data_IF_429761485919
#
_entry.id   IF_429761485919
#
_cell.length_a   1.000
_cell.length_b   1.000
_cell.length_c   1.000
_cell.angle_alpha   90.00
_cell.angle_beta   90.00
_cell.angle_gamma   90.00
#
_symmetry.space_group_name_H-M   'P 1'
#
loop_
_entity.id
_entity.type
_entity.pdbx_description
1 polymer ?
#
# COMPACT_ATOMS: atom_id res chain seq x y z
N UNK A 1 -35.66 -9.34 -48.21
CA UNK A 1 -35.49 -9.71 -47.36
C UNK A 1 -33.78 -9.27 -47.21
N UNK A 2 -33.78 -8.66 -46.11
CA UNK A 2 -32.59 -7.62 -45.54
C UNK A 2 -32.01 -8.64 -44.47
N UNK A 3 -30.78 -9.12 -45.13
CA UNK A 3 -29.64 -9.87 -44.40
C UNK A 3 -28.75 -8.65 -43.52
N UNK A 4 -28.95 -8.90 -42.25
CA UNK A 4 -28.35 -8.16 -41.22
C UNK A 4 -27.41 -9.26 -40.34
N UNK A 5 -26.54 -9.11 -40.66
CA UNK A 5 -25.14 -9.87 -40.51
C UNK A 5 -24.85 -8.79 -38.85
N UNK A 6 -25.40 -9.43 -37.95
CA UNK A 6 -24.75 -9.13 -36.73
C UNK A 6 -23.33 -9.37 -36.88
N UNK A 7 -22.61 -8.05 -36.21
CA UNK A 7 -21.46 -8.11 -36.07
C UNK A 7 -20.93 -8.79 -34.55
N UNK A 8 -20.97 -9.46 -34.57
CA UNK A 8 -19.90 -10.18 -33.05
C UNK A 8 -18.89 -8.89 -32.85
N UNK A 9 -19.19 -8.72 -31.49
CA UNK A 9 -18.46 -7.81 -31.45
C UNK A 9 -17.21 -8.54 -30.60
N UNK A 10 -16.19 -8.75 -31.12
CA UNK A 10 -15.02 -9.19 -31.01
C UNK A 10 -14.52 -8.39 -29.18
N UNK A 11 -14.48 -8.79 -28.31
CA UNK A 11 -13.77 -8.60 -27.35
C UNK A 11 -12.43 -8.50 -27.39
N UNK A 12 -11.94 -6.91 -27.93
CA UNK A 12 -10.78 -6.50 -28.00
C UNK A 12 -10.37 -6.99 -26.46
N UNK A 13 -9.10 -8.27 -26.90
CA UNK A 13 -8.65 -8.95 -25.91
C UNK A 13 -7.60 -7.82 -25.18
N UNK A 14 -7.61 -7.38 -23.74
CA UNK A 14 -6.35 -7.04 -23.30
C UNK A 14 -5.18 -7.02 -23.59
N UNK A 15 -4.32 -5.79 -24.04
CA UNK A 15 -2.69 -6.11 -23.71
C UNK A 15 -2.51 -6.39 -22.97
N UNK A 16 -1.11 -7.07 -23.23
CA UNK A 16 -0.68 -7.89 -22.38
C UNK A 16 -0.03 -6.93 -21.12
N UNK A 17 0.42 -7.47 -20.03
CA UNK A 17 1.26 -6.58 -18.78
C UNK A 17 2.23 -5.69 -19.62
N UNK A 18 3.23 -6.49 -20.32
CA UNK A 18 4.49 -5.61 -20.22
C UNK A 18 4.02 -4.56 -21.40
N UNK A 19 2.82 -4.48 -22.36
CA UNK A 19 2.77 -3.12 -23.42
C UNK A 19 1.95 -2.28 -22.37
N UNK A 20 0.98 -2.32 -21.23
CA UNK A 20 0.54 -1.58 -20.80
C UNK A 20 1.44 -1.11 -19.89
N UNK A 21 2.74 -1.87 -19.04
CA UNK A 21 4.19 -1.02 -18.74
C UNK A 21 4.66 -0.45 -19.15
N UNK A 22 5.20 -0.74 -20.72
CA UNK A 22 5.52 0.39 -21.47
C UNK A 22 4.87 1.46 -21.96
N UNK A 23 3.70 1.48 -22.00
CA UNK A 23 2.78 2.26 -22.53
C UNK A 23 2.78 3.70 -21.43
N UNK A 24 2.88 3.00 -19.57
CA UNK A 24 1.87 3.88 -18.76
C UNK A 24 3.33 4.29 -17.90
N UNK A 25 4.49 3.45 -18.02
CA UNK A 25 5.24 3.69 -17.09
C UNK A 25 6.17 5.01 -18.08
N UNK A 26 6.73 6.02 -16.85
CA UNK A 26 7.60 7.42 -17.44
C UNK A 26 8.64 7.19 -16.63
N UNK A 27 10.02 7.31 -17.69
CA UNK A 27 11.14 7.69 -16.99
C UNK A 27 11.15 8.22 -15.82
N UNK A 28 10.23 9.21 -15.72
CA UNK A 28 10.29 10.25 -14.70
C UNK A 28 10.16 9.58 -13.00
N UNK A 29 9.32 8.56 -13.32
CA UNK A 29 8.74 7.65 -12.30
C UNK A 29 9.89 7.10 -11.73
N UNK A 30 10.82 6.55 -12.56
CA UNK A 30 12.09 5.62 -12.21
C UNK A 30 12.59 6.24 -11.34
N UNK A 31 13.29 7.31 -12.27
CA UNK A 31 13.93 8.38 -11.18
C UNK A 31 13.69 8.30 -10.02
N UNK A 32 12.19 9.17 -9.60
CA UNK A 32 11.57 9.14 -8.41
C UNK A 32 11.79 8.17 -7.40
N UNK A 33 11.49 7.38 -8.06
CA UNK A 33 11.90 5.76 -7.36
C UNK A 33 13.17 5.21 -6.80
N UNK A 34 13.83 5.77 -7.70
CA UNK A 34 15.49 5.30 -7.64
C UNK A 34 16.02 6.85 -6.57
N UNK A 35 15.53 7.40 -6.64
CA UNK A 35 15.79 8.52 -5.53
C UNK A 35 16.15 8.32 -3.64
N UNK A 36 15.14 7.28 -3.56
CA UNK A 36 15.12 6.68 -2.22
C UNK A 36 16.16 5.92 -2.09
N UNK A 37 16.98 4.63 -2.55
CA UNK A 37 17.62 3.67 -2.39
C UNK A 37 19.42 5.08 -2.76
N UNK A 38 19.87 5.28 -3.68
CA UNK A 38 20.14 6.55 -3.36
C UNK A 38 20.61 7.31 -2.34
N UNK A 39 19.42 7.86 -1.90
CA UNK A 39 19.59 9.06 -0.38
C UNK A 39 19.94 7.74 0.56
N UNK A 40 19.85 6.62 0.74
CA UNK A 40 19.61 5.63 1.69
C UNK A 40 21.08 5.00 1.53
N UNK A 41 21.55 5.01 0.45
CA UNK A 41 23.05 4.42 -0.02
C UNK A 41 24.44 5.82 0.56
N UNK A 42 23.88 6.89 0.08
CA UNK A 42 24.32 8.25 0.43
C UNK A 42 24.86 8.75 2.20
N UNK A 43 23.54 8.17 2.49
CA UNK A 43 23.36 8.07 4.00
C UNK A 43 24.25 7.14 4.47
N UNK A 44 24.19 6.20 4.14
CA UNK A 44 25.34 5.20 4.56
C UNK A 44 26.72 5.37 4.53
N UNK A 45 26.95 6.19 3.11
CA UNK A 45 28.91 6.49 3.18
C UNK A 45 29.06 6.95 4.22
N UNK A 46 28.44 7.82 4.80
CA UNK A 46 28.47 9.14 6.03
C UNK A 46 29.26 8.22 7.22
N UNK A 47 30.32 8.75 8.04
CA UNK A 47 31.33 8.53 8.84
C UNK A 47 29.69 7.36 10.04
N UNK A 48 30.23 6.60 11.03
CA UNK A 48 29.54 5.94 12.12
C UNK A 48 28.91 7.36 13.09
N UNK A 49 30.08 8.20 13.23
CA UNK A 49 29.57 9.18 14.30
C UNK A 49 28.62 9.99 13.55
N UNK A 50 28.81 10.72 12.26
CA UNK A 50 27.78 11.27 11.72
C UNK A 50 26.54 10.77 11.91
N UNK A 51 26.36 8.71 11.59
CA UNK A 51 25.12 8.54 11.40
C UNK A 51 24.19 8.47 12.78
N UNK A 52 25.65 8.14 13.61
CA UNK A 52 24.96 7.91 14.75
C UNK A 52 24.49 9.64 15.65
N UNK A 53 24.77 10.51 15.08
CA UNK A 53 24.55 12.36 15.19
C UNK A 53 23.45 12.36 14.94
N UNK A 54 22.62 11.59 13.82
CA UNK A 54 21.40 11.69 12.94
C UNK A 54 20.78 11.09 13.38
N UNK A 55 21.15 10.33 13.87
CA UNK A 55 19.67 9.01 14.66
C UNK A 55 18.63 9.49 15.67
N UNK A 56 17.68 8.96 15.82
CA UNK A 56 16.52 9.74 16.85
C UNK A 56 16.87 9.68 18.36
N UNK A 57 17.09 10.36 19.38
CA UNK A 57 17.16 9.90 20.73
C UNK A 57 16.17 10.81 21.43
N UNK A 58 15.65 9.41 21.93
CA UNK A 58 14.13 9.52 22.50
C UNK A 58 14.11 10.69 23.60
N UNK A 59 15.37 10.99 24.16
CA UNK A 59 15.46 11.63 25.55
C UNK A 59 15.72 13.02 25.23
N UNK A 60 16.49 12.88 23.76
CA UNK A 60 16.89 14.60 23.34
C UNK A 60 16.43 14.65 21.76
N UNK A 61 14.88 14.91 21.60
CA UNK A 61 14.65 15.05 20.28
C UNK A 61 15.02 16.17 19.57
N UNK A 62 15.15 16.00 18.45
CA UNK A 62 15.33 17.38 17.58
C UNK A 62 14.42 16.80 16.18
N UNK A 63 14.33 18.07 15.32
CA UNK A 63 13.53 18.06 14.32
C UNK A 63 14.36 17.75 13.18
N UNK A 64 15.18 17.74 13.12
CA UNK A 64 16.45 17.08 12.47
C UNK A 64 16.35 15.78 12.37
N UNK A 65 16.58 15.19 13.96
CA UNK A 65 16.93 13.64 13.80
C UNK A 65 15.18 12.84 13.55
N UNK A 66 14.06 13.82 13.87
CA UNK A 66 13.07 13.27 13.67
C UNK A 66 12.72 12.83 11.96
N UNK A 67 13.57 13.75 11.25
CA UNK A 67 13.72 13.17 9.49
C UNK A 67 14.53 12.21 9.56
N UNK A 68 15.94 12.46 9.75
CA UNK A 68 17.07 11.95 9.29
C UNK A 68 17.05 10.46 10.02
N UNK A 69 16.41 10.35 10.99
CA UNK A 69 16.64 8.57 11.61
C UNK A 69 16.26 7.62 10.62
N UNK A 70 15.16 8.11 10.08
CA UNK A 70 14.57 7.23 8.81
C UNK A 70 15.50 6.90 7.36
N UNK A 71 16.47 7.43 7.76
CA UNK A 71 17.40 7.56 6.26
C UNK A 71 18.56 6.85 6.60
N UNK A 72 19.31 6.92 7.83
CA UNK A 72 20.09 6.28 8.68
C UNK A 72 20.31 5.00 8.78
N UNK A 73 21.15 4.05 8.61
CA UNK A 73 21.02 2.97 8.65
C UNK A 73 22.53 2.65 9.54
N UNK A 74 22.81 2.11 10.51
CA UNK A 74 24.46 2.00 11.11
C UNK A 74 25.26 0.42 10.50
N UNK A 75 24.26 -0.35 10.14
CA UNK A 75 24.61 -1.28 9.72
C UNK A 75 24.17 -2.21 7.93
N UNK A 76 25.11 -2.53 7.58
CA UNK A 76 25.00 -3.05 6.17
C UNK A 76 23.89 -4.29 6.06
N UNK A 77 23.77 -5.14 7.28
CA UNK A 77 22.48 -5.73 7.03
C UNK A 77 20.86 -5.17 7.04
N UNK A 78 21.24 -4.31 8.05
CA UNK A 78 19.55 -3.49 8.24
C UNK A 78 19.31 -2.77 7.10
N UNK A 79 20.62 -1.97 6.29
CA UNK A 79 20.57 -1.10 5.19
C UNK A 79 19.73 -2.09 3.94
N UNK A 80 20.43 -3.40 3.78
CA UNK A 80 20.00 -4.35 2.62
C UNK A 80 18.97 -4.83 2.60
N UNK A 81 18.11 -5.10 4.05
CA UNK A 81 16.85 -5.12 4.18
C UNK A 81 15.77 -4.38 4.05
N UNK A 82 16.01 -3.09 4.55
CA UNK A 82 15.63 -2.09 3.75
C UNK A 82 15.09 -2.00 2.45
N UNK A 83 16.40 -1.58 1.86
CA UNK A 83 16.04 -1.55 0.27
C UNK A 83 15.65 -2.95 -0.59
N UNK A 84 15.73 -3.70 -0.10
CA UNK A 84 15.47 -5.00 -0.59
C UNK A 84 13.68 -4.62 0.22
N UNK A 85 13.14 -4.49 0.82
CA UNK A 85 11.96 -4.32 1.22
C UNK A 85 11.33 -3.18 0.52
N UNK A 86 11.98 -1.78 0.15
CA UNK A 86 11.21 -0.60 -0.33
C UNK A 86 11.30 -1.20 -1.82
N UNK A 87 12.37 -1.85 -2.24
CA UNK A 87 11.94 -2.22 -3.75
C UNK A 87 10.55 -3.10 -3.99
N UNK A 88 10.62 -3.78 -3.11
CA UNK A 88 9.59 -4.52 -3.20
C UNK A 88 8.29 -4.18 -3.03
N UNK A 89 8.00 -3.40 -2.08
CA UNK A 89 6.67 -2.90 -1.64
C UNK A 89 6.52 -1.41 -2.22
N UNK A 90 7.46 -0.74 -2.76
CA UNK A 90 7.33 0.72 -3.54
C UNK A 90 7.11 -0.23 -5.11
N UNK A 91 7.85 -1.12 -5.66
CA UNK A 91 7.85 -1.59 -7.17
C UNK A 91 6.81 -2.03 -7.19
N UNK A 92 6.69 -3.41 -6.34
CA UNK A 92 5.28 -3.60 -6.82
C UNK A 92 3.99 -2.82 -6.76
N UNK A 93 3.74 -2.18 -5.74
CA UNK A 93 2.95 -0.50 -5.48
C UNK A 93 2.75 0.05 -6.53
N UNK A 94 3.83 0.66 -7.10
CA UNK A 94 4.12 1.55 -8.40
C UNK A 94 3.34 0.22 -9.88
N UNK A 95 3.36 -0.50 -9.91
CA UNK A 95 3.31 -1.84 -11.04
C UNK A 95 2.19 -1.66 -11.01
N UNK A 96 1.20 -2.28 -9.43
CA UNK A 96 -0.25 -2.49 -9.86
C UNK A 96 -0.58 -0.89 -9.48
N UNK A 97 -0.25 0.50 -9.38
CA UNK A 97 -0.94 1.49 -9.59
C UNK A 97 -0.79 2.08 -10.95
N UNK A 98 0.41 1.85 -11.64
CA UNK A 98 0.04 2.40 -13.34
C UNK A 98 -0.94 1.26 -13.91
N UNK A 99 -0.56 -0.16 -13.88
CA UNK A 99 -1.63 -0.60 -14.04
C UNK A 99 -3.07 -0.66 -14.24
N UNK A 100 -3.37 -0.42 -12.91
CA UNK A 100 -4.87 0.37 -12.43
C UNK A 100 -5.03 1.83 -12.69
N UNK A 101 -4.44 2.90 -13.44
CA UNK A 101 -4.58 3.72 -13.59
C UNK A 101 -4.34 4.89 -12.51
N UNK A 102 -3.97 4.44 -11.29
CA UNK A 102 -3.85 5.00 -9.76
C UNK A 102 -2.56 5.71 -9.81
N UNK A 103 -2.05 5.75 -10.62
CA UNK A 103 -0.50 6.51 -10.89
C UNK A 103 -0.34 7.79 -9.10
N UNK A 104 -1.46 8.56 -9.57
CA UNK A 104 -1.86 9.87 -9.03
C UNK A 104 -1.62 9.66 -7.38
N UNK A 105 -2.61 8.18 -6.64
CA UNK A 105 -3.04 7.66 -5.46
C UNK A 105 -1.42 7.23 -5.23
N UNK A 106 -0.82 6.38 -5.65
CA UNK A 106 0.88 6.28 -5.54
C UNK A 106 1.72 7.37 -5.20
N UNK A 107 1.97 8.01 -6.30
CA UNK A 107 2.84 9.14 -6.13
C UNK A 107 2.38 10.20 -5.18
N UNK A 108 1.02 10.55 -4.63
CA UNK A 108 0.57 10.81 -3.97
C UNK A 108 0.90 10.22 -2.04
N UNK A 109 0.78 9.26 -1.85
CA UNK A 109 1.07 8.54 -1.06
C UNK A 109 2.65 8.73 -0.73
N UNK A 110 3.35 8.29 -1.95
CA UNK A 110 4.78 7.95 -1.82
C UNK A 110 5.59 9.27 -1.40
N UNK A 111 5.29 10.22 -1.94
CA UNK A 111 5.76 11.76 -1.71
C UNK A 111 5.26 12.16 0.26
N UNK A 112 4.42 11.38 0.46
CA UNK A 112 3.76 11.74 1.89
C UNK A 112 4.88 10.86 2.95
N UNK A 113 4.54 9.56 2.54
CA UNK A 113 5.81 8.44 3.33
C UNK A 113 6.89 8.63 3.52
N UNK A 114 7.59 9.70 1.83
CA UNK A 114 9.37 9.76 2.25
C UNK A 114 9.29 10.84 2.61
N UNK A 115 8.33 12.16 2.73
CA UNK A 115 8.41 13.30 2.83
C UNK A 115 7.89 13.55 4.63
N UNK A 116 6.61 13.30 4.50
CA UNK A 116 5.96 13.76 6.07
C UNK A 116 6.24 12.43 7.26
N UNK A 117 5.76 11.22 6.59
CA UNK A 117 5.70 10.11 7.50
C UNK A 117 7.29 9.98 8.71
N UNK A 118 8.25 10.65 8.20
CA UNK A 118 9.40 10.76 9.28
C UNK A 118 9.60 11.55 10.63
N UNK A 119 8.68 12.59 10.42
CA UNK A 119 8.05 13.57 11.13
C UNK A 119 6.91 12.82 12.34
N UNK A 120 5.69 12.38 11.27
CA UNK A 120 4.77 12.33 12.11
C UNK A 120 5.20 10.77 12.80
N UNK A 121 5.56 9.73 12.69
CA UNK A 121 6.53 8.24 13.03
C UNK A 121 7.44 8.91 14.15
N UNK A 122 8.20 9.79 13.91
CA UNK A 122 8.84 9.84 14.88
C UNK A 122 8.40 10.39 16.40
N UNK A 123 7.37 11.34 16.53
CA UNK A 123 6.23 12.42 17.20
C UNK A 123 5.70 11.61 17.55
N UNK A 124 4.87 10.43 16.98
CA UNK A 124 3.94 9.89 17.59
C UNK A 124 4.85 8.74 18.39
N UNK A 125 6.16 8.54 18.24
CA UNK A 125 6.78 7.00 18.76
C UNK A 125 7.79 7.71 20.11
N UNK A 126 7.31 9.27 20.48
CA UNK A 126 7.55 9.61 21.47
C UNK A 126 6.48 9.33 22.70
N UNK A 127 5.39 8.99 22.16
CA UNK A 127 4.14 8.60 23.34
C UNK A 127 4.41 7.60 24.10
N UNK A 128 5.68 6.72 23.72
CA UNK A 128 6.14 5.33 24.29
C UNK A 128 7.71 5.86 25.31
N UNK A 129 7.93 6.16 26.13
CA UNK A 129 9.21 6.80 26.72
C UNK A 129 10.17 5.69 26.99
N UNK A 130 11.47 5.73 26.05
CA UNK A 130 12.41 4.84 26.18
C UNK A 130 13.48 5.26 25.87
N UNK A 131 14.40 4.61 26.75
CA UNK A 131 16.26 5.44 27.04
C UNK A 131 16.76 4.76 25.43
N UNK A 132 16.29 4.61 23.98
CA UNK A 132 17.16 4.27 22.63
C UNK A 132 16.75 5.37 21.85
N UNK A 133 18.10 5.02 20.81
CA UNK A 133 17.94 5.14 19.56
C UNK A 133 17.09 4.93 18.68
N UNK A 134 16.02 5.61 17.22
CA UNK A 134 15.60 5.23 16.46
C UNK A 134 16.05 5.32 15.07
N UNK A 135 16.72 4.47 14.24
CA UNK A 135 16.75 4.47 12.80
C UNK A 135 16.29 3.52 12.43
N UNK A 136 16.40 3.84 10.56
CA UNK A 136 16.24 3.03 10.09
C UNK A 136 14.71 2.92 9.04
N UNK A 137 14.70 2.93 7.85
CA UNK A 137 13.38 3.26 6.95
C UNK A 137 12.40 2.31 7.04
N UNK A 138 12.27 1.40 7.88
CA UNK A 138 11.57 0.05 8.32
C UNK A 138 9.98 1.07 8.39
N UNK A 139 9.70 1.57 9.02
CA UNK A 139 8.59 2.59 9.43
C UNK A 139 7.90 2.95 8.31
N UNK A 140 8.46 3.54 6.87
CA UNK A 140 8.09 4.14 5.47
C UNK A 140 8.10 2.77 4.80
N UNK A 141 8.97 1.91 4.94
CA UNK A 141 8.64 0.27 4.02
C UNK A 141 7.17 -0.04 5.04
N UNK A 142 7.14 0.06 6.20
CA UNK A 142 5.39 -0.44 6.64
C UNK A 142 4.19 0.47 6.30
N UNK A 143 4.61 2.01 5.76
CA UNK A 143 3.63 2.71 4.99
C UNK A 143 3.53 1.97 3.70
N UNK A 144 4.09 1.61 2.84
CA UNK A 144 4.40 1.32 1.80
C UNK A 144 3.31 -0.21 2.01
N UNK A 145 3.72 -0.97 2.77
CA UNK A 145 3.06 -2.53 3.31
C UNK A 145 1.28 -1.79 3.37
N UNK A 146 1.13 -0.94 4.46
CA UNK A 146 -0.24 -0.31 4.80
C UNK A 146 -0.83 0.09 2.98
N UNK A 147 -0.51 0.63 2.36
CA UNK A 147 -0.93 1.11 0.75
C UNK A 147 -1.35 0.32 0.09
N UNK A 148 -0.33 -1.08 0.14
CA UNK A 148 -0.59 -2.12 -0.75
C UNK A 148 -1.96 -2.82 -0.77
N UNK A 149 -2.57 -3.01 0.02
CA UNK A 149 -4.54 -3.53 -0.06
C UNK A 149 -5.03 -2.54 -0.67
N UNK A 150 -4.70 -1.35 -0.99
CA UNK A 150 -5.81 -0.51 -1.74
C UNK A 150 -4.95 -0.63 -3.02
N UNK A 151 -4.24 -0.71 -2.95
CA UNK A 151 -3.30 -1.09 -4.72
C UNK A 151 -4.18 -1.92 -5.59
N UNK A 152 -4.31 -3.29 -4.25
CA UNK A 152 -4.89 -4.76 -4.84
C UNK A 152 -6.49 -4.03 -5.18
N UNK A 153 -6.74 -3.61 -4.35
CA UNK A 153 -8.09 -3.17 -4.38
C UNK A 153 -8.60 -2.55 -5.82
N UNK A 154 -7.48 -1.53 -6.01
CA UNK A 154 -7.79 -0.60 -7.44
C UNK A 154 -7.21 -1.44 -8.89
N UNK A 155 -6.67 -2.39 -8.26
CA UNK A 155 -5.93 -3.60 -9.48
C UNK A 155 -7.25 -4.26 -9.77
N UNK A 156 -7.95 -4.98 -8.75
CA UNK A 156 -9.24 -6.04 -8.97
C UNK A 156 -10.20 -5.53 -9.75
N UNK A 157 -10.90 -4.06 -8.90
CA UNK A 157 -11.33 -3.32 -9.76
C UNK A 157 -11.32 -2.81 -11.22
N UNK A 158 -10.16 -2.55 -11.31
CA UNK A 158 -9.55 -2.19 -13.19
C UNK A 158 -9.66 -2.93 -13.85
N UNK A 159 -9.88 -4.66 -13.28
CA UNK A 159 -9.90 -5.68 -14.35
C UNK A 159 -11.25 -6.51 -13.99
N UNK A 160 -11.97 -6.14 -13.50
CA UNK A 160 -13.22 -6.80 -13.16
C UNK A 160 -14.46 -6.14 -13.56
N UNK A 161 -13.94 -4.72 -13.72
CA UNK A 161 -15.10 -3.72 -13.95
C UNK A 161 -14.85 -3.90 -15.79
N UNK A 162 -15.99 -4.61 -15.94
CA UNK A 162 -16.29 -4.76 -17.70
C UNK A 162 -16.73 -3.78 -18.42
N UNK A 163 -16.24 -3.09 -18.11
CA UNK A 163 -16.40 -1.42 -19.17
C UNK A 163 -17.38 -0.60 -18.05
N UNK A 164 -18.15 -1.23 -17.36
CA UNK A 164 -18.62 -0.16 -16.30
C UNK A 164 -18.24 0.79 -15.72
N UNK A 165 -18.41 2.20 -16.15
CA UNK A 165 -18.06 3.46 -15.53
C UNK A 165 -18.37 3.66 -14.40
N UNK A 166 -17.83 2.45 -13.44
CA UNK A 166 -18.33 2.90 -11.64
C UNK A 166 -16.71 3.59 -11.10
N UNK A 167 -16.96 4.50 -10.54
CA UNK A 167 -16.15 5.03 -9.76
C UNK A 167 -15.09 4.31 -8.78
N UNK A 168 -14.19 4.41 -8.60
CA UNK A 168 -13.66 3.70 -7.64
C UNK A 168 -13.44 3.64 -6.47
N UNK A 169 -14.13 4.46 -5.91
CA UNK A 169 -14.67 4.85 -4.54
C UNK A 169 -15.77 4.10 -3.84
N UNK A 170 -16.78 4.55 -5.23
CA UNK A 170 -18.02 3.36 -4.89
C UNK A 170 -17.85 1.87 -5.73
N UNK A 171 -16.74 1.13 -5.66
CA UNK A 171 -15.94 0.39 -6.31
C UNK A 171 -16.33 -1.00 -4.99
N UNK A 172 -17.09 -2.27 -5.17
CA UNK A 172 -17.15 -3.70 -4.22
C UNK A 172 -15.27 -3.59 -3.49
N UNK A 173 -14.38 -3.89 -4.26
CA UNK A 173 -13.17 -3.95 -3.50
C UNK A 173 -12.73 -2.79 -2.65
N UNK A 174 -13.46 -1.26 -2.85
CA UNK A 174 -12.73 -0.36 -2.18
C UNK A 174 -14.06 -1.07 -1.30
N UNK A 175 -15.47 -0.96 -0.88
CA UNK A 175 -16.27 -1.01 0.21
C UNK A 175 -15.59 -1.95 1.44
N UNK A 176 -14.87 -3.09 0.97
CA UNK A 176 -14.63 -4.06 1.71
C UNK A 176 -12.94 -3.92 1.92
N UNK A 177 -12.61 -2.87 1.88
CA UNK A 177 -11.51 -2.15 2.41
C UNK A 177 -10.96 -2.18 3.94
N UNK A 178 -12.11 -1.61 4.73
CA UNK A 178 -11.88 -1.54 6.30
C UNK A 178 -12.37 -3.19 6.64
N UNK A 179 -12.99 -4.18 6.22
CA UNK A 179 -12.82 -5.86 6.78
C UNK A 179 -11.15 -6.22 6.25
N UNK A 180 -10.82 -5.59 5.12
CA UNK A 180 -9.13 -6.28 5.00
C UNK A 180 -8.51 -5.82 5.84
N UNK A 181 -8.01 -4.19 6.36
CA UNK A 181 -7.52 -3.61 7.20
C UNK A 181 -7.99 -4.41 8.72
N UNK A 182 -8.83 -4.96 9.14
CA UNK A 182 -9.20 -5.54 10.33
C UNK A 182 -8.61 -7.02 10.61
N UNK A 183 -8.46 -7.41 8.86
CA UNK A 183 -7.60 -9.05 9.04
C UNK A 183 -6.28 -8.82 8.91
N UNK A 184 -5.59 -7.65 8.29
CA UNK A 184 -4.66 -8.11 8.58
C UNK A 184 -4.27 -7.12 9.40
N UNK A 185 -4.74 -6.22 10.23
CA UNK A 185 -4.24 -5.82 11.32
C UNK A 185 -4.18 -6.68 12.82
N UNK A 186 -5.21 -7.60 12.64
CA UNK A 186 -5.57 -8.74 13.24
C UNK A 186 -4.16 -9.77 13.30
N UNK A 187 -4.48 -9.93 12.05
CA UNK A 187 -2.79 -10.84 11.78
C UNK A 187 -1.59 -10.40 12.14
N UNK A 188 -1.13 -9.01 11.89
CA UNK A 188 -0.15 -7.97 12.67
C UNK A 188 -0.37 -8.37 14.28
N UNK A 189 -1.61 -8.58 14.82
CA UNK A 189 -1.71 -8.32 16.40
C UNK A 189 -1.35 -9.96 17.17
N UNK A 190 -1.96 -10.81 15.61
CA UNK A 190 -1.44 -12.23 16.16
C UNK A 190 0.28 -12.95 16.02
N UNK A 191 0.97 -12.10 15.78
CA UNK A 191 2.24 -11.84 15.34
C UNK A 191 3.22 -11.17 15.75
N UNK A 192 2.97 -10.32 16.56
CA UNK A 192 2.98 -9.36 17.56
C UNK A 192 3.35 -9.41 18.95
N UNK A 193 1.93 -10.14 19.32
CA UNK A 193 1.47 -10.20 20.90
C UNK A 193 1.40 -12.19 21.46
N UNK A 194 2.10 -11.87 22.65
CA UNK A 194 1.81 -13.32 22.85
C UNK A 194 1.14 -13.96 23.09
N UNK A 195 0.76 -15.14 22.59
CA UNK A 195 -0.65 -15.92 22.96
C UNK A 195 -0.58 -16.54 24.31
N UNK A 196 0.35 -17.55 24.72
CA UNK A 196 0.38 -17.69 25.72
C UNK A 196 0.53 -17.41 26.96
N UNK A 197 0.52 -16.45 27.40
CA UNK A 197 0.99 -16.06 28.96
C UNK A 197 -0.10 -14.61 29.24
N UNK A 198 -0.69 -14.34 28.17
CA UNK A 198 -1.60 -13.22 28.49
C UNK A 198 -2.82 -12.68 27.62
N UNK A 199 -3.81 -12.57 28.71
CA UNK A 199 -4.76 -11.94 28.39
C UNK A 199 -4.90 -10.95 26.64
N UNK A 200 -3.63 -10.14 26.81
CA UNK A 200 -3.73 -9.50 25.15
C UNK A 200 -3.53 -9.90 24.19
N UNK A 201 -2.74 -11.37 24.16
CA UNK A 201 -3.05 -12.65 23.37
C UNK A 201 -4.28 -12.44 22.04
N UNK A 202 -5.57 -12.32 22.86
CA UNK A 202 -6.77 -12.90 22.22
C UNK A 202 -7.16 -11.65 21.38
N UNK A 203 -6.34 -10.14 21.40
CA UNK A 203 -6.66 -9.49 20.47
C UNK A 203 -6.63 -9.21 18.98
N UNK A 204 -5.52 -10.07 19.00
CA UNK A 204 -5.23 -10.33 16.99
C UNK A 204 -6.31 -10.89 16.67
N UNK A 205 -6.29 -12.31 17.37
CA UNK A 205 -7.48 -13.11 16.72
C UNK A 205 -9.03 -12.48 16.58
N UNK A 206 -9.10 -11.31 17.96
CA UNK A 206 -10.92 -11.14 18.07
C UNK A 206 -10.71 -10.31 16.93
N UNK A 207 -9.71 -9.23 16.70
CA UNK A 207 -9.65 -8.40 15.43
C UNK A 207 -10.04 -9.00 14.16
N UNK A 208 -8.81 -9.70 13.71
CA UNK A 208 -9.42 -11.07 12.60
C UNK A 208 -10.44 -11.20 12.47
N UNK A 209 -10.81 -11.89 13.41
CA UNK A 209 -12.70 -13.03 13.22
C UNK A 209 -13.48 -11.62 12.85
N UNK A 210 -13.71 -10.49 13.78
CA UNK A 210 -14.01 -9.29 13.25
C UNK A 210 -13.78 -8.44 12.15
N UNK A 211 -12.86 -8.31 11.21
CA UNK A 211 -12.65 -8.55 10.20
C UNK A 211 -13.40 -9.33 9.06
N UNK A 212 -13.15 -10.27 9.85
CA UNK A 212 -13.66 -11.48 8.66
C UNK A 212 -15.10 -11.35 8.40
N UNK A 213 -16.35 -11.36 10.02
CA UNK A 213 -16.99 -10.95 10.31
C UNK A 213 -18.11 -9.74 9.41
N UNK A 214 -17.11 -8.80 9.31
CA UNK A 214 -17.15 -7.39 8.39
C UNK A 214 -17.55 -7.91 7.58
N UNK A 215 -16.05 -8.62 6.54
CA UNK A 215 -16.68 -8.72 5.35
C UNK A 215 -17.30 -9.22 4.50
N UNK A 216 -17.34 -10.52 5.16
CA UNK A 216 -19.02 -11.62 5.32
C UNK A 216 -20.48 -10.76 5.10
N UNK A 217 -20.32 -10.09 6.21
CA UNK A 217 -21.47 -9.07 6.22
C UNK A 217 -21.81 -7.78 4.94
N UNK A 218 -20.83 -7.98 4.12
CA UNK A 218 -20.84 -7.00 3.30
C UNK A 218 -20.91 -7.69 1.87
N UNK A 219 -19.94 -8.11 2.04
CA UNK A 219 -20.40 -9.46 0.67
C UNK A 219 -21.76 -9.72 0.30
N UNK A 220 -22.71 -10.51 1.80
CA UNK A 220 -23.88 -10.75 2.13
C UNK A 220 -25.35 -9.72 2.04
N UNK A 221 -24.75 -8.70 2.21
CA UNK A 221 -25.88 -7.44 1.91
C UNK A 221 -25.66 -6.91 0.79
N UNK A 222 -24.41 -7.14 -0.02
CA UNK A 222 -25.03 -6.93 -1.77
C UNK A 222 -25.98 -7.69 -2.26
N UNK A 223 -26.57 -7.77 -3.53
CA UNK A 223 -27.95 -8.27 -4.49
C UNK A 223 -26.95 -9.32 -4.82
N UNK A 224 -27.68 -11.07 -5.00
CA UNK A 224 -27.14 -11.77 -5.51
C UNK A 224 -26.60 -11.22 -6.81
N UNK A 225 -27.22 -10.89 -7.93
CA UNK A 225 -26.66 -10.51 -9.16
C UNK A 225 -25.34 -9.74 -9.01
N UNK A 226 -25.07 -8.54 -8.06
CA UNK A 226 -24.15 -8.48 -8.20
C UNK A 226 -22.95 -8.70 -7.29
N UNK A 227 -22.87 -10.10 -6.52
CA UNK A 227 -22.35 -10.64 -5.65
C UNK A 227 -21.30 -11.07 -6.25
N UNK A 228 -19.72 -11.01 -5.94
CA UNK A 228 -18.72 -11.24 -6.50
C UNK A 228 -18.15 -12.56 -6.68
N UNK A 229 -18.30 -12.85 -8.05
CA UNK A 229 -18.23 -14.74 -7.87
C UNK A 229 -16.34 -14.45 -8.12
N UNK A 230 -15.75 -14.96 -6.68
CA UNK A 230 -14.34 -15.06 -6.33
C UNK A 230 -13.96 -15.95 -7.39
N UNK A 231 -14.54 -16.92 -7.50
CA UNK A 231 -13.73 -18.12 -8.60
C UNK A 231 -13.75 -17.49 -10.09
N UNK A 232 -14.79 -16.54 -10.27
CA UNK A 232 -14.97 -16.02 -12.02
C UNK A 232 -14.23 -14.66 -11.64
N UNK A 233 -13.45 -14.03 -10.86
CA UNK A 233 -13.15 -13.20 -10.37
C UNK A 233 -11.86 -13.45 -10.44
N UNK A 234 -11.03 -14.30 -9.84
CA UNK A 234 -9.86 -14.74 -9.67
C UNK A 234 -8.93 -15.27 -11.23
N UNK A 235 -10.31 -16.29 -11.82
CA UNK A 235 -10.14 -16.38 -12.96
C UNK A 235 -10.01 -15.39 -14.37
N UNK A 236 -10.60 -14.85 -14.10
CA UNK A 236 -10.31 -13.45 -15.14
C UNK A 236 -8.98 -12.70 -14.66
N UNK A 237 -8.83 -12.60 -13.28
CA UNK A 237 -7.52 -12.23 -13.42
C UNK A 237 -5.85 -13.00 -13.67
N UNK A 238 -6.30 -14.20 -13.39
CA UNK A 238 -5.21 -15.26 -13.76
C UNK A 238 -4.96 -15.41 -15.02
N UNK A 239 -6.20 -15.80 -15.95
CA UNK A 239 -5.83 -15.86 -17.56
C UNK A 239 -5.44 -15.12 -18.26
N UNK A 240 -5.09 -13.91 -17.78
CA UNK A 240 -4.65 -12.77 -18.21
C UNK A 240 -2.86 -12.79 -18.46
N UNK A 241 -1.99 -12.59 -19.20
CA UNK A 241 -0.79 -12.95 -19.49
C UNK A 241 -0.10 -11.42 -18.25
N UNK A 242 0.52 -11.86 -17.27
CA UNK A 242 1.27 -11.21 -16.43
C UNK A 242 0.94 -10.89 -15.66
N UNK A 243 -0.68 -10.64 -15.45
CA UNK A 243 -1.54 -9.76 -14.04
C UNK A 243 -1.94 -10.75 -13.36
N UNK A 244 -1.83 -12.49 -13.44
CA UNK A 244 -1.93 -12.96 -12.32
C UNK A 244 -1.33 -13.14 -11.69
N UNK A 245 -0.03 -13.05 -12.43
CA UNK A 245 0.88 -13.24 -11.71
C UNK A 245 1.83 -11.53 -10.38
N UNK A 246 1.57 -10.62 -11.26
CA UNK A 246 1.08 -9.42 -10.58
C UNK A 246 0.46 -9.29 -9.25
N UNK A 247 -0.70 -9.47 -9.39
CA UNK A 247 -1.90 -10.06 -8.55
C UNK A 247 -1.21 -10.88 -7.29
N UNK A 248 -0.82 -11.64 -7.80
CA UNK A 248 -0.68 -13.15 -6.43
C UNK A 248 0.80 -12.68 -6.03
N UNK A 249 1.71 -11.76 -6.37
CA UNK A 249 3.04 -10.97 -5.85
C UNK A 249 2.48 -10.22 -4.96
N UNK A 250 1.63 -9.06 -5.39
CA UNK A 250 0.96 -8.21 -4.58
C UNK A 250 -0.05 -8.89 -3.56
N UNK A 251 -0.30 -9.83 -3.35
CA UNK A 251 -1.66 -10.03 -2.75
C UNK A 251 -0.39 -11.23 -1.93
N UNK A 252 0.46 -11.64 -1.97
CA UNK A 252 1.55 -12.95 -1.12
C UNK A 252 2.04 -11.22 -0.32
N UNK A 253 2.75 -10.08 -0.70
CA UNK A 253 3.45 -9.33 0.12
C UNK A 253 2.60 -8.63 1.12
N UNK A 254 1.36 -8.45 0.88
CA UNK A 254 0.25 -8.23 1.74
C UNK A 254 0.24 -8.84 2.72
N UNK A 255 0.36 -10.36 2.83
CA UNK A 255 -0.25 -11.03 4.00
C UNK A 255 1.41 -11.44 4.49
N UNK A 256 2.32 -11.38 3.82
CA UNK A 256 3.63 -12.33 4.28
C UNK A 256 4.48 -11.20 4.86
N UNK A 257 4.89 -9.64 4.18
CA UNK A 257 5.49 -9.00 4.41
C UNK A 257 5.28 -8.73 6.06
N UNK A 258 4.08 -8.47 6.69
CA UNK A 258 3.72 -8.25 8.25
C UNK A 258 4.59 -9.79 9.01
N UNK A 259 4.81 -10.81 8.27
CA UNK A 259 5.97 -11.93 9.12
C UNK A 259 7.27 -11.26 9.33
N UNK A 260 8.28 -10.43 8.56
CA UNK A 260 9.18 -9.54 8.25
C UNK A 260 9.08 -8.61 9.07
N UNK A 261 8.07 -7.57 9.53
CA UNK A 261 7.72 -6.95 10.05
C UNK A 261 7.50 -6.75 11.41
N UNK A 262 6.99 -7.96 11.42
CA UNK A 262 6.80 -8.43 12.72
C UNK A 262 7.36 -10.09 13.82
N UNK A 263 8.57 -10.04 13.92
CA UNK A 263 8.83 -10.91 14.10
C UNK A 263 8.88 -11.28 15.52
N UNK A 264 9.12 -12.64 15.97
CA UNK A 264 8.42 -13.25 17.43
C UNK A 264 9.70 -12.87 18.53
N UNK A 265 10.85 -12.22 17.78
CA UNK A 265 11.75 -12.25 18.75
C UNK A 265 12.19 -10.60 18.12
N UNK A 266 11.94 -9.33 18.50
CA UNK A 266 12.48 -7.77 17.60
C UNK A 266 14.02 -8.01 18.52
N UNK A 267 14.44 -8.54 19.16
CA UNK A 267 16.03 -8.28 19.28
C UNK A 267 17.09 -8.35 18.15
N UNK A 268 17.65 -7.26 17.76
CA UNK A 268 18.76 -7.52 16.53
C UNK A 268 19.99 -7.16 17.15
N UNK A 269 20.99 -7.59 16.44
CA UNK A 269 22.45 -7.43 16.85
C UNK A 269 22.39 -5.73 16.71
N UNK A 270 23.00 -5.18 18.00
CA UNK A 270 23.04 -3.78 17.92
C UNK A 270 21.25 -2.96 18.13
N UNK A 271 20.68 -3.77 18.48
CA UNK A 271 19.21 -2.61 18.72
C UNK A 271 18.01 -3.95 18.87
N UNK A 272 17.12 -3.18 19.17
CA UNK A 272 15.58 -3.83 18.89
C UNK A 272 14.45 -3.37 17.78
N UNK A 273 14.07 -3.73 17.15
CA UNK A 273 12.85 -3.25 16.17
C UNK A 273 11.92 -2.95 16.82
N UNK A 274 11.53 -1.46 16.11
CA UNK A 274 10.59 -0.98 16.71
C UNK A 274 8.99 -1.28 15.95
N UNK A 275 8.24 -2.31 16.77
CA UNK A 275 7.25 -2.80 16.30
C UNK A 275 6.31 -2.05 16.39
N UNK A 276 6.61 -1.11 17.64
CA UNK A 276 5.15 0.31 17.33
C UNK A 276 5.51 0.89 16.17
N UNK A 277 6.61 1.54 16.14
CA UNK A 277 6.30 2.43 14.63
C UNK A 277 6.46 1.47 13.09
N UNK A 278 6.45 0.23 13.55
CA UNK A 278 5.80 -0.73 12.12
C UNK A 278 4.57 -0.43 12.12
N UNK A 279 3.90 -1.01 13.17
CA UNK A 279 2.48 -0.98 12.92
C UNK A 279 1.62 0.80 12.98
N UNK A 280 2.17 1.95 13.54
CA UNK A 280 1.92 3.39 13.03
C UNK A 280 2.10 3.67 11.76
N UNK A 281 3.02 2.86 10.39
CA UNK A 281 3.36 3.52 9.58
C UNK A 281 2.24 2.60 8.51
N UNK A 282 2.13 1.48 8.65
CA UNK A 282 1.03 0.59 8.60
C UNK A 282 -0.29 0.97 8.73
N UNK A 283 -0.96 1.45 9.80
CA UNK A 283 -1.95 1.86 9.79
C UNK A 283 -2.34 3.24 9.60
N UNK A 284 -1.46 3.89 9.24
CA UNK A 284 -1.37 5.61 8.89
C UNK A 284 -1.29 5.81 7.63
N UNK A 285 -0.84 4.71 6.77
CA UNK A 285 -0.46 4.57 5.40
C UNK A 285 -1.70 3.85 4.82
N UNK A 286 -2.59 3.36 5.52
CA UNK A 286 -3.43 2.58 5.18
C UNK A 286 -4.85 3.66 5.12
N UNK A 287 -4.67 4.13 6.80
CA UNK A 287 -6.47 4.78 7.04
C UNK A 287 -6.33 6.54 6.07
N UNK A 288 -4.99 6.94 5.86
CA UNK A 288 -5.20 8.06 5.19
C UNK A 288 -5.28 8.13 3.52
N UNK A 289 -4.75 7.30 3.05
CA UNK A 289 -5.36 7.43 1.71
C UNK A 289 -6.70 6.22 1.49
N UNK A 290 -6.96 5.81 2.17
CA UNK A 290 -8.33 5.47 1.89
C UNK A 290 -9.54 5.88 2.28
N UNK A 291 -9.11 7.22 3.48
CA UNK A 291 -10.25 7.90 3.44
C UNK A 291 -10.63 8.89 1.97
N UNK A 292 -9.10 9.57 1.34
CA UNK A 292 -9.14 9.85 -0.09
C UNK A 292 -9.78 9.03 -1.19
N UNK A 293 -9.58 8.04 -1.03
CA UNK A 293 -9.87 7.02 -1.98
C UNK A 293 -11.39 6.81 -1.93
N UNK A 294 -12.11 6.55 -0.60
CA UNK A 294 -13.57 6.50 -0.24
C UNK A 294 -14.20 7.90 -1.07
N UNK A 295 -13.42 8.99 -0.06
CA UNK A 295 -14.25 10.51 -0.15
C UNK A 295 -14.16 10.99 -2.27
N UNK A 296 -13.54 10.13 -2.82
CA UNK A 296 -13.51 9.88 -4.57
C UNK A 296 -12.63 10.75 -4.80
N UNK A 297 -11.33 11.29 -4.15
CA UNK A 297 -10.41 11.81 -4.67
C UNK A 297 -9.20 11.66 -5.56
N UNK A 298 -9.50 10.30 -5.83
CA UNK A 298 -8.69 9.76 -7.12
C UNK A 298 -9.60 9.08 -8.35
N UNK A 299 -10.91 9.30 -7.94
CA UNK A 299 -11.64 9.08 -9.17
C UNK A 299 -11.29 9.97 -10.40
N UNK A 300 -11.71 9.24 -11.68
CA UNK A 300 -11.52 9.85 -12.79
C UNK A 300 -12.69 10.97 -12.71
N UNK A 301 -12.02 12.36 -12.83
CA UNK A 301 -12.76 13.42 -13.15
C UNK A 301 -13.23 13.14 -14.87
N UNK A 302 -14.83 12.84 -14.65
CA UNK A 302 -15.49 12.49 -15.99
C UNK A 302 -15.51 14.09 -16.31
N UNK A 303 -14.91 13.72 -17.29
CA UNK A 303 -14.97 15.74 -18.16
C UNK A 303 -16.48 15.94 -18.19
N UNK A 304 -16.37 17.11 -17.90
CA UNK A 304 -17.81 18.33 -17.88
C UNK A 304 -17.91 18.13 -18.82
N UNK A 305 -18.77 17.68 -19.40
CA UNK A 305 -19.83 17.65 -20.78
C UNK A 305 -21.04 18.14 -20.51
N UNK A 306 -20.80 19.11 -19.86
CA UNK A 306 -22.45 19.82 -19.56
C UNK A 306 -22.24 21.24 -19.88
N UNK A 307 -22.38 21.91 -20.53
CA UNK A 307 -22.57 23.22 -20.86
C UNK A 307 -21.76 24.13 -21.70
N UNK A 308 -21.51 24.02 -23.21
CA UNK A 308 -21.46 24.75 -23.74
C UNK A 308 -22.69 25.24 -24.90
N UNK A 309 -23.38 25.74 -24.00
CA UNK A 309 -24.61 27.04 -24.86
C UNK A 309 -24.04 27.21 -26.00
N UNK A 310 -24.37 26.62 -27.35
CA UNK A 310 -24.65 27.62 -28.60
C UNK A 310 -25.55 28.36 -28.55
N UNK A 311 -25.37 29.64 -28.09
CA UNK A 311 -26.52 30.56 -28.73
C UNK A 311 -25.71 31.48 -29.17
N UNK A 312 -25.93 31.24 -30.27
CA UNK A 312 -25.67 32.09 -31.70
C UNK A 312 -27.02 33.83 -31.73
N UNK A 313 -26.69 34.57 -31.69
CA UNK A 313 -27.63 36.12 -32.07
C UNK A 313 -27.06 35.94 -33.05
N UNK A 314 -27.72 36.37 -34.45
CA UNK A 314 -27.98 37.02 -35.37
C UNK A 314 -27.38 35.76 -36.91
#
# INVERSE_FOLDING_TARGET
MTDRSIGSGARVADPPLREVLLSRARPPDLLVLSAVPVVLLAAFTLSEETRRSLAFAYHDPTVLTAFSAHYVHLEAAHLLSNVAAYGLLAGVGYLLAVTSGQRRLFFTAFATFCLSFPFVLSAMNLAVPRRAIGFGFSGVNMAFAGLLPLLLAAFVHARLSNGERTPLSASTPVRLLPATFLVVVGWIGVLALPTAADPTGIVGPGVLLGGVLLGARGILSTPLERRPSVREGLRRVIDRRGYGDLFAVGATLAVAYPVVGFPTDPGVDGGVINLYVHFLGFCLAFIGPYVLLAGGVFDERTARLGGSTDLRPD
#
